data_IF_301888839251
#
_entry.id   IF_301888839251
#
_cell.length_a   1.000
_cell.length_b   1.000
_cell.length_c   1.000
_cell.angle_alpha   90.00
_cell.angle_beta   90.00
_cell.angle_gamma   90.00
#
_symmetry.space_group_name_H-M   'P 1'
#
loop_
_entity.id
_entity.type
_entity.pdbx_description
1 polymer ?
#
# COMPACT_ATOMS: atom_id res chain seq x y z
N UNK A 1 -58.80 8.89 5.62
CA UNK A 1 -58.80 9.99 6.06
C UNK A 1 -57.49 11.02 5.90
N UNK A 2 -57.77 11.91 4.75
CA UNK A 2 -57.17 13.04 4.43
C UNK A 2 -56.16 13.57 5.37
N UNK A 3 -55.27 14.51 4.75
CA UNK A 3 -54.51 15.35 6.15
C UNK A 3 -53.41 15.89 4.52
N UNK A 4 -53.74 16.71 4.07
CA UNK A 4 -53.01 17.59 3.07
C UNK A 4 -52.35 19.10 3.90
N UNK A 5 -51.21 19.11 3.58
CA UNK A 5 -50.85 20.73 4.46
C UNK A 5 -49.52 21.01 3.44
N UNK A 6 -49.91 22.25 2.36
CA UNK A 6 -49.53 23.43 2.23
C UNK A 6 -47.95 23.73 2.32
N UNK A 7 -47.24 24.36 1.34
CA UNK A 7 -46.70 25.17 0.85
C UNK A 7 -46.82 26.90 1.56
N UNK A 8 -45.52 27.05 1.95
CA UNK A 8 -45.52 28.86 2.11
C UNK A 8 -44.38 29.23 1.39
N UNK A 9 -44.94 30.13 0.15
CA UNK A 9 -44.00 30.86 -0.22
C UNK A 9 -43.64 32.05 0.30
N UNK A 10 -42.76 32.79 0.46
CA UNK A 10 -42.41 34.27 0.52
C UNK A 10 -41.32 35.05 -0.50
N UNK A 11 -42.10 35.66 -1.30
CA UNK A 11 -41.28 36.75 -2.02
C UNK A 11 -40.84 37.39 -0.86
N UNK A 12 -39.71 38.31 -1.14
CA UNK A 12 -38.85 39.38 -0.41
C UNK A 12 -37.66 40.04 -1.69
N UNK A 13 -38.71 41.21 -1.80
CA UNK A 13 -37.74 42.58 -2.41
C UNK A 13 -36.42 42.90 -3.14
N UNK A 14 -36.32 43.43 -4.47
CA UNK A 14 -35.10 44.02 -4.98
C UNK A 14 -34.83 45.16 -4.40
N UNK A 15 -34.04 45.65 -3.99
CA UNK A 15 -33.32 47.22 -3.66
C UNK A 15 -32.38 47.21 -5.00
N UNK A 16 -32.57 48.71 -5.37
CA UNK A 16 -31.91 49.41 -6.47
C UNK A 16 -30.89 49.60 -6.00
N UNK A 17 -29.90 49.56 -6.88
CA UNK A 17 -28.15 50.55 -6.96
C UNK A 17 -28.39 51.19 -7.88
N UNK A 18 -27.92 52.66 -7.46
CA UNK A 18 -27.79 53.63 -8.38
C UNK A 18 -26.44 53.82 -9.04
N UNK A 19 -26.04 54.16 -10.17
CA UNK A 19 -24.83 54.62 -11.05
C UNK A 19 -23.99 55.45 -10.15
N UNK A 20 -22.64 55.17 -9.89
CA UNK A 20 -21.42 55.94 -9.50
C UNK A 20 -20.63 56.36 -11.19
N UNK A 21 -20.24 57.39 -10.66
CA UNK A 21 -19.58 57.80 -12.29
C UNK A 21 -17.55 57.29 -12.29
N UNK A 22 -17.42 56.97 -13.26
CA UNK A 22 -16.08 56.68 -13.91
C UNK A 22 -14.80 57.73 -13.12
N UNK A 23 -13.95 57.64 -12.69
CA UNK A 23 -12.98 58.59 -12.37
C UNK A 23 -11.58 58.11 -13.69
N UNK A 24 -11.17 58.84 -14.37
CA UNK A 24 -10.03 58.57 -15.38
C UNK A 24 -9.09 58.48 -14.58
N UNK A 25 -8.06 57.51 -14.51
CA UNK A 25 -6.70 57.51 -14.37
C UNK A 25 -6.00 57.17 -14.96
N UNK A 26 -5.17 57.74 -16.15
CA UNK A 26 -3.89 57.03 -16.59
C UNK A 26 -3.10 56.32 -15.96
N UNK A 27 -3.33 55.05 -15.74
CA UNK A 27 -1.91 54.36 -15.61
C UNK A 27 -0.99 53.20 -16.46
N UNK A 28 0.79 54.23 -16.67
CA UNK A 28 1.54 53.76 -17.53
C UNK A 28 1.42 51.45 -17.34
N UNK A 29 0.79 50.53 -17.31
CA UNK A 29 0.63 49.63 -17.25
C UNK A 29 2.13 48.91 -18.06
N UNK A 30 3.18 49.07 -17.52
CA UNK A 30 4.37 48.02 -17.34
C UNK A 30 3.90 46.65 -17.55
N UNK A 31 3.79 45.98 -18.94
CA UNK A 31 3.29 44.47 -18.76
C UNK A 31 4.75 43.85 -18.26
N UNK A 32 4.99 43.44 -17.52
CA UNK A 32 6.08 41.98 -17.11
C UNK A 32 5.45 40.84 -17.34
N UNK A 33 5.78 40.02 -18.92
CA UNK A 33 5.44 39.29 -19.22
C UNK A 33 6.38 38.15 -18.86
N UNK A 34 5.85 37.75 -17.47
CA UNK A 34 6.22 36.45 -16.79
C UNK A 34 5.98 35.11 -17.77
N UNK A 35 6.72 34.95 -18.12
CA UNK A 35 7.22 33.35 -18.33
C UNK A 35 7.56 32.31 -17.26
N UNK A 36 6.53 31.47 -16.98
CA UNK A 36 6.25 30.76 -16.26
C UNK A 36 6.45 29.29 -17.32
N UNK A 37 7.71 29.58 -17.23
CA UNK A 37 8.39 27.90 -17.71
C UNK A 37 7.77 27.49 -16.86
N UNK A 38 6.77 26.04 -17.37
CA UNK A 38 7.14 24.77 -16.56
C UNK A 38 8.22 23.86 -16.57
N UNK A 39 9.15 24.18 -16.03
CA UNK A 39 9.96 22.90 -15.31
C UNK A 39 9.47 21.85 -15.41
N UNK A 40 9.13 21.15 -16.30
CA UNK A 40 9.31 19.26 -16.08
C UNK A 40 10.55 18.86 -15.32
N UNK A 41 9.85 18.32 -14.09
CA UNK A 41 10.53 17.49 -13.36
C UNK A 41 11.54 16.65 -14.27
N UNK A 42 13.01 16.40 -13.91
CA UNK A 42 13.36 15.28 -14.64
C UNK A 42 13.01 14.28 -14.77
N UNK A 43 12.59 13.10 -15.38
CA UNK A 43 12.51 11.84 -15.29
C UNK A 43 13.57 11.48 -14.77
N UNK A 44 13.15 10.85 -13.47
CA UNK A 44 14.75 10.32 -12.79
C UNK A 44 14.57 8.78 -13.77
N UNK A 45 16.37 8.97 -13.92
CA UNK A 45 16.30 7.34 -14.49
C UNK A 45 16.23 6.61 -13.82
N UNK A 46 16.20 5.29 -14.18
CA UNK A 46 15.82 4.58 -13.55
C UNK A 46 17.42 4.04 -12.56
N UNK A 47 17.30 4.00 -11.40
CA UNK A 47 18.66 4.08 -10.43
C UNK A 47 18.62 2.65 -10.61
N UNK A 48 19.81 2.26 -10.68
CA UNK A 48 20.31 0.36 -10.37
C UNK A 48 19.56 0.01 -8.82
N UNK A 49 19.17 -1.49 -8.40
CA UNK A 49 18.94 -1.87 -7.42
C UNK A 49 20.27 -1.92 -6.46
N UNK A 50 20.49 -1.33 -5.64
CA UNK A 50 21.58 -1.94 -4.72
C UNK A 50 21.31 -3.18 -4.15
N UNK A 51 20.36 -3.65 -3.83
CA UNK A 51 20.01 -5.39 -3.32
C UNK A 51 18.52 -5.22 -3.44
N UNK A 52 18.08 -6.42 -3.55
CA UNK A 52 16.80 -7.09 -3.47
C UNK A 52 16.67 -8.67 -3.21
N UNK A 53 15.68 -8.44 -2.59
CA UNK A 53 15.40 -10.32 -2.23
C UNK A 53 15.78 -11.37 -2.93
N UNK A 54 16.04 -11.95 -2.50
CA UNK A 54 16.69 -13.12 -3.65
C UNK A 54 15.45 -13.55 -4.79
N UNK A 55 15.34 -13.38 -5.55
CA UNK A 55 13.91 -13.80 -6.50
C UNK A 55 12.38 -13.43 -6.16
N UNK A 56 12.37 -12.22 -5.72
CA UNK A 56 10.49 -11.71 -5.40
C UNK A 56 10.96 -10.82 -6.89
N UNK A 57 9.71 -11.12 -7.94
CA UNK A 57 9.14 -10.72 -8.56
C UNK A 57 8.29 -10.30 -9.11
N UNK A 58 7.48 -8.69 -8.80
CA UNK A 58 6.02 -8.81 -8.83
C UNK A 58 5.33 -8.95 -10.43
N UNK A 59 3.96 -9.64 -10.03
CA UNK A 59 3.51 -10.02 -11.37
C UNK A 59 3.84 -12.09 -11.08
N UNK A 60 4.58 -12.31 -10.34
CA UNK A 60 5.29 -13.56 -10.20
C UNK A 60 5.05 -14.16 -8.92
N UNK A 61 5.38 -13.76 -7.74
CA UNK A 61 5.17 -13.40 -6.39
C UNK A 61 4.46 -13.13 -5.57
N UNK A 62 3.42 -12.56 -6.65
CA UNK A 62 1.95 -11.50 -6.25
C UNK A 62 0.94 -12.06 -6.41
N UNK A 63 -0.23 -11.23 -5.38
CA UNK A 63 -1.37 -12.29 -6.26
C UNK A 63 -1.79 -11.28 -7.34
N UNK A 64 -2.71 -12.18 -8.51
CA UNK A 64 -2.94 -11.66 -9.47
C UNK A 64 -4.15 -10.56 -9.52
N UNK A 65 -5.16 -10.79 -8.20
CA UNK A 65 -5.82 -9.83 -7.66
C UNK A 65 -5.28 -8.50 -6.97
N UNK A 66 -6.11 -7.12 -7.05
CA UNK A 66 -5.76 -6.25 -6.32
C UNK A 66 -7.08 -6.19 -4.94
N UNK A 67 -6.37 -5.22 -4.00
CA UNK A 67 -6.77 -5.16 -2.64
C UNK A 67 -8.59 -5.00 -3.10
N UNK A 68 -9.11 -4.95 -2.71
CA UNK A 68 -10.86 -4.41 -3.18
C UNK A 68 -11.33 -3.09 -2.60
N UNK A 69 -10.69 -1.93 -2.05
CA UNK A 69 -10.42 -1.23 -1.70
C UNK A 69 -12.14 -0.16 -2.36
N UNK A 70 -12.29 -0.43 -3.81
CA UNK A 70 -13.06 -0.01 -4.37
C UNK A 70 -14.41 -0.87 -4.14
N UNK A 71 -14.19 -1.90 -4.06
CA UNK A 71 -15.43 -2.62 -4.17
C UNK A 71 -16.28 -2.54 -2.52
N UNK A 72 -16.44 -1.37 -3.03
CA UNK A 72 -18.03 -1.11 -2.11
C UNK A 72 -19.03 -2.40 -1.90
N UNK A 73 -18.60 -3.22 -0.56
CA UNK A 73 -19.88 -4.37 -0.50
C UNK A 73 -20.94 -3.21 0.05
N UNK A 74 -22.01 -3.25 -0.79
CA UNK A 74 -23.05 -2.21 -0.46
C UNK A 74 -23.42 -3.02 0.87
N UNK A 75 -22.94 -4.10 1.44
CA UNK A 75 -23.88 -4.67 2.84
C UNK A 75 -23.03 -4.76 4.01
N UNK A 76 -21.53 -4.11 3.77
CA UNK A 76 -20.53 -3.90 4.66
C UNK A 76 -19.38 -3.32 4.41
N UNK A 77 -19.57 -2.02 4.27
CA UNK A 77 -18.76 -0.63 3.40
C UNK A 77 -17.26 -0.72 4.61
N UNK A 78 -17.47 -1.19 5.60
CA UNK A 78 -16.40 -1.17 6.71
C UNK A 78 -15.06 -2.38 7.19
N UNK A 79 -15.54 -3.24 5.28
CA UNK A 79 -14.89 -4.65 5.84
C UNK A 79 -13.73 -3.98 4.75
N UNK A 80 -13.45 -2.89 3.81
CA UNK A 80 -12.41 -3.18 3.29
C UNK A 80 -11.21 -2.89 3.71
N UNK A 81 -10.87 -2.13 4.61
CA UNK A 81 -9.87 -1.00 5.15
C UNK A 81 -8.69 -2.24 5.66
N UNK A 82 -8.88 -3.42 5.86
CA UNK A 82 -8.07 -4.54 6.39
C UNK A 82 -7.71 -5.24 5.52
N UNK A 83 -7.84 -5.37 4.37
CA UNK A 83 -7.67 -6.28 3.35
C UNK A 83 -5.79 -6.05 2.87
N UNK A 84 -5.55 -5.64 2.59
CA UNK A 84 -3.96 -4.77 2.27
C UNK A 84 -3.12 -5.58 3.23
N UNK A 85 -3.27 -5.67 4.19
CA UNK A 85 -2.50 -6.01 5.32
C UNK A 85 -2.25 -7.43 5.30
N UNK A 86 -3.76 -8.16 4.55
CA UNK A 86 -4.01 -9.58 4.96
C UNK A 86 -3.09 -10.24 3.16
N UNK A 87 -3.21 -9.36 2.56
CA UNK A 87 -3.09 -9.52 1.45
C UNK A 87 -0.95 -9.35 0.94
N UNK A 88 -0.72 -8.56 1.94
CA UNK A 88 1.09 -8.37 2.08
C UNK A 88 1.66 -9.09 2.88
N UNK A 89 1.02 -9.84 4.29
CA UNK A 89 0.86 -10.48 4.73
C UNK A 89 1.33 -12.09 3.44
N UNK A 90 0.03 -12.45 3.32
CA UNK A 90 0.09 -13.52 2.65
C UNK A 90 1.27 -13.49 1.10
N UNK A 91 1.23 -12.69 0.61
CA UNK A 91 2.85 -12.57 -0.34
C UNK A 91 4.17 -13.38 0.56
N UNK A 92 4.32 -12.19 1.76
CA UNK A 92 5.32 -12.61 2.39
C UNK A 92 5.76 -13.90 2.82
N UNK A 93 4.41 -14.22 3.38
CA UNK A 93 3.98 -16.01 3.75
C UNK A 93 4.31 -17.16 2.87
N UNK A 94 3.89 -16.67 1.44
CA UNK A 94 3.70 -17.61 0.32
C UNK A 94 5.29 -17.95 -0.28
N UNK A 95 5.86 -16.81 -0.37
CA UNK A 95 7.02 -16.09 -0.92
C UNK A 95 8.29 -17.05 0.10
N UNK A 96 8.04 -17.40 1.48
CA UNK A 96 8.82 -17.91 2.40
C UNK A 96 8.73 -19.20 2.70
N UNK A 97 7.59 -19.92 2.54
CA UNK A 97 6.85 -21.01 2.94
C UNK A 97 6.25 -21.85 1.97
N UNK A 98 6.31 -21.82 0.86
CA UNK A 98 5.72 -22.13 -0.40
C UNK A 98 6.82 -22.25 -1.30
N UNK A 99 6.06 -23.41 -1.98
CA UNK A 99 7.25 -24.00 -3.26
C UNK A 99 5.64 -24.30 -3.96
N UNK A 100 6.36 -23.97 -5.38
CA UNK A 100 5.33 -24.24 -6.76
C UNK A 100 5.78 -25.02 -7.61
N UNK A 101 4.91 -26.12 -8.06
CA UNK A 101 5.68 -27.62 -8.39
C UNK A 101 4.57 -27.28 -10.24
N UNK A 102 4.67 -27.31 -11.36
CA UNK A 102 4.04 -27.08 -12.27
C UNK A 102 3.92 -28.47 -13.28
N UNK A 103 4.79 -29.23 -12.86
CA UNK A 103 4.99 -30.55 -12.66
C UNK A 103 3.71 -31.83 -12.34
N UNK A 104 3.60 -31.29 -10.93
CA UNK A 104 2.77 -31.98 -10.63
C UNK A 104 1.39 -32.19 -10.58
N UNK A 105 0.20 -32.87 -10.67
CA UNK A 105 -1.13 -32.84 -11.04
C UNK A 105 -2.15 -32.04 -9.88
N UNK A 106 -2.72 -31.01 -10.77
CA UNK A 106 -3.48 -29.77 -9.63
C UNK A 106 -4.40 -30.84 -8.76
N UNK A 107 -4.95 -30.39 -7.70
CA UNK A 107 -5.72 -30.22 -6.79
C UNK A 107 -6.94 -30.48 -6.68
N UNK A 108 -7.82 -30.87 -6.39
CA UNK A 108 -8.91 -30.23 -6.02
C UNK A 108 -9.63 -29.01 -4.95
N UNK A 109 -10.47 -28.10 -4.97
CA UNK A 109 -10.48 -26.80 -4.24
C UNK A 109 -9.92 -27.10 -2.66
N UNK A 110 -10.39 -28.51 -2.08
CA UNK A 110 -10.25 -28.71 -0.77
C UNK A 110 -8.88 -29.34 -0.69
N UNK A 111 -8.25 -29.64 -1.39
CA UNK A 111 -6.85 -29.85 -1.66
C UNK A 111 -6.06 -28.29 -1.07
N UNK A 112 -6.38 -27.54 -2.10
CA UNK A 112 -5.46 -26.22 -2.27
C UNK A 112 -6.04 -25.56 -0.53
N UNK A 113 -7.06 -25.55 -0.24
CA UNK A 113 -7.61 -25.04 1.04
C UNK A 113 -6.42 -25.03 2.09
N UNK A 114 -6.59 -26.71 2.03
CA UNK A 114 -5.46 -27.28 2.91
C UNK A 114 -3.94 -26.49 3.04
N UNK A 115 -3.57 -26.83 1.66
CA UNK A 115 -2.32 -26.31 1.10
C UNK A 115 -2.11 -24.82 1.69
N UNK A 116 -3.08 -23.65 1.38
CA UNK A 116 -2.98 -22.57 1.91
C UNK A 116 -3.08 -22.31 3.12
N UNK A 117 -3.77 -22.85 3.92
CA UNK A 117 -3.96 -22.93 5.36
C UNK A 117 -2.85 -23.44 6.02
N UNK A 118 -2.04 -24.26 5.59
CA UNK A 118 -1.04 -24.72 6.11
C UNK A 118 0.55 -23.70 5.88
N UNK A 119 0.23 -23.02 4.47
CA UNK A 119 1.14 -22.03 4.56
C UNK A 119 1.06 -20.37 5.38
N UNK A 120 -0.19 -20.41 5.33
CA UNK A 120 -0.86 -19.37 6.21
C UNK A 120 -1.12 -18.91 7.68
N UNK A 121 -1.31 -20.62 7.96
CA UNK A 121 -0.65 -21.21 9.47
C UNK A 121 0.69 -20.65 10.22
N UNK A 122 1.59 -20.65 9.19
CA UNK A 122 3.57 -20.04 9.69
C UNK A 122 3.47 -18.58 10.34
N UNK A 123 4.03 -19.07 11.19
CA UNK A 123 4.37 -17.65 11.93
C UNK A 123 5.23 -16.57 10.89
N UNK A 124 4.47 -15.08 10.44
CA UNK A 124 4.89 -14.42 9.30
C UNK A 124 6.16 -13.58 9.94
N UNK A 125 6.99 -13.93 11.55
CA UNK A 125 8.20 -13.27 11.78
C UNK A 125 9.01 -14.87 11.83
N UNK A 126 8.45 -15.47 11.33
CA UNK A 126 9.44 -17.12 11.09
C UNK A 126 10.49 -16.62 9.91
N UNK A 127 11.71 -17.71 10.14
CA UNK A 127 12.52 -17.78 9.14
C UNK A 127 11.59 -18.43 8.04
N UNK A 128 12.35 -18.02 7.15
CA UNK A 128 12.19 -18.49 5.49
C UNK A 128 12.35 -20.07 5.75
N UNK A 129 12.03 -21.17 5.14
CA UNK A 129 11.98 -22.46 5.40
C UNK A 129 13.14 -22.74 3.98
N UNK A 130 13.82 -23.62 4.69
CA UNK A 130 14.53 -24.45 3.23
C UNK A 130 13.61 -24.50 2.02
N UNK A 131 14.41 -25.33 0.89
CA UNK A 131 12.60 -25.32 0.03
C UNK A 131 12.62 -26.58 0.05
N UNK A 132 12.96 -27.66 0.54
CA UNK A 132 12.10 -29.17 0.74
C UNK A 132 11.56 -28.97 2.05
N UNK A 133 11.36 -28.51 2.70
CA UNK A 133 9.97 -28.16 3.71
C UNK A 133 9.17 -27.26 3.15
N UNK A 134 9.38 -26.55 2.52
CA UNK A 134 8.22 -25.89 1.96
C UNK A 134 6.37 -26.52 1.85
N UNK A 135 5.64 -25.84 1.67
CA UNK A 135 4.09 -26.30 1.53
C UNK A 135 4.38 -26.45 -0.29
N UNK A 136 4.62 -27.48 -0.67
CA UNK A 136 3.95 -27.79 -2.15
C UNK A 136 2.56 -27.38 -2.63
N UNK A 137 3.08 -26.02 -3.34
CA UNK A 137 1.46 -26.08 -4.30
C UNK A 137 1.11 -26.31 -5.54
N UNK A 138 0.94 -27.56 -6.56
CA UNK A 138 1.40 -28.25 -7.11
C UNK A 138 0.69 -27.76 -8.33
N UNK A 139 0.85 -28.19 -9.85
CA UNK A 139 0.26 -27.70 -10.84
C UNK A 139 0.01 -25.79 -11.43
N UNK A 140 0.95 -24.89 -10.82
CA UNK A 140 1.16 -23.83 -10.94
C UNK A 140 2.64 -23.78 -10.68
N UNK A 141 3.20 -22.09 -11.90
CA UNK A 141 4.16 -22.14 -11.77
C UNK A 141 4.92 -20.98 -10.40
N UNK A 142 4.14 -20.53 -10.46
CA UNK A 142 3.86 -19.04 -9.46
C UNK A 142 2.82 -18.76 -8.56
N UNK A 143 2.54 -17.60 -7.55
CA UNK A 143 1.77 -17.23 -6.88
C UNK A 143 0.86 -16.89 -7.73
N UNK A 144 1.25 -15.82 -8.61
CA UNK A 144 0.50 -15.49 -9.65
C UNK A 144 -0.54 -16.16 -10.02
N UNK A 145 0.28 -17.27 -11.40
CA UNK A 145 -1.20 -17.90 -11.79
C UNK A 145 -1.80 -19.07 -10.79
N UNK A 146 -1.09 -19.23 -9.59
CA UNK A 146 -2.21 -19.72 -9.04
C UNK A 146 -3.32 -18.79 -8.09
N UNK A 147 -2.99 -17.63 -7.66
CA UNK A 147 -4.00 -17.35 -6.94
C UNK A 147 -4.76 -16.35 -8.13
N UNK A 148 -4.47 -16.22 -9.82
CA UNK A 148 -5.27 -16.15 -10.42
C UNK A 148 -6.65 -16.99 -10.85
N UNK A 149 -5.84 -18.26 -10.94
CA UNK A 149 -6.96 -19.63 -11.31
C UNK A 149 -7.83 -19.72 -9.48
N UNK A 150 -7.26 -19.35 -8.77
CA UNK A 150 -7.80 -19.98 -7.23
C UNK A 150 -8.24 -18.75 -6.78
N UNK A 151 -8.45 -17.84 -7.34
CA UNK A 151 -8.92 -16.27 -6.05
C UNK A 151 -10.16 -16.59 -4.97
N UNK A 152 -11.25 -17.27 -5.46
CA UNK A 152 -11.83 -17.08 -4.80
C UNK A 152 -11.44 -18.31 -3.17
N UNK A 153 -11.00 -19.41 -3.60
CA UNK A 153 -10.51 -20.39 -2.05
C UNK A 153 -8.92 -19.76 -1.94
N UNK A 154 -8.10 -18.66 -2.18
CA UNK A 154 -6.82 -18.24 -2.10
C UNK A 154 -7.80 -16.68 -0.60
N UNK A 155 -8.74 -15.94 -1.10
CA UNK A 155 -9.45 -15.23 -0.12
C UNK A 155 -10.03 -16.16 0.97
N UNK A 156 -10.61 -16.89 0.72
CA UNK A 156 -11.03 -17.68 1.74
C UNK A 156 -10.10 -18.14 2.83
N UNK A 157 -9.21 -18.41 2.48
CA UNK A 157 -8.16 -19.00 3.30
C UNK A 157 -7.54 -17.92 3.74
N UNK A 158 -6.88 -17.17 3.37
CA UNK A 158 -6.17 -15.89 4.01
C UNK A 158 -6.80 -15.47 5.45
N UNK A 159 -8.02 -15.78 5.67
CA UNK A 159 -8.46 -15.92 6.94
C UNK A 159 -9.42 -14.52 7.34
N UNK A 160 -9.47 -14.57 8.89
CA UNK A 160 -10.87 -13.43 9.06
C UNK A 160 -10.28 -12.56 9.12
N UNK A 161 -10.76 -10.97 9.05
CA UNK A 161 -10.37 -9.99 8.99
C UNK A 161 -11.04 -9.02 10.26
N UNK A 162 -11.11 -9.85 11.11
CA UNK A 162 -11.22 -9.18 12.42
C UNK A 162 -10.37 -8.96 14.05
N UNK A 163 -8.94 -10.90 13.99
CA UNK A 163 -7.63 -10.33 14.10
C UNK A 163 -7.23 -9.43 13.47
N UNK A 164 -7.17 -8.71 12.30
CA UNK A 164 -6.31 -7.98 11.47
C UNK A 164 -6.29 -6.68 12.43
N UNK A 165 -7.89 -6.73 12.50
CA UNK A 165 -8.46 -5.44 13.45
C UNK A 165 -7.65 -5.49 14.62
N UNK A 166 -7.58 -6.22 15.95
CA UNK A 166 -7.24 -6.07 16.92
C UNK A 166 -5.64 -6.25 16.88
N UNK A 167 -4.84 -6.42 15.78
CA UNK A 167 -3.19 -6.58 16.00
C UNK A 167 -2.90 -4.94 16.12
N UNK A 168 -1.94 -5.04 17.21
CA UNK A 168 -1.70 -3.62 18.00
C UNK A 168 -0.91 -2.99 17.08
N UNK A 169 -0.31 -3.07 15.83
CA UNK A 169 0.07 -2.77 14.72
C UNK A 169 -0.18 -2.06 13.82
N UNK A 170 -1.70 -1.77 14.19
CA UNK A 170 -2.51 -0.93 13.47
C UNK A 170 -2.80 0.22 14.11
N UNK A 171 -2.55 0.25 15.61
CA UNK A 171 -3.10 1.49 16.35
C UNK A 171 -1.68 2.29 16.61
N UNK A 172 -0.36 1.63 16.56
CA UNK A 172 0.88 1.96 16.46
C UNK A 172 0.20 4.02 15.71
N UNK A 173 -0.41 3.65 14.38
CA UNK A 173 -0.32 4.77 13.84
C UNK A 173 -0.43 6.17 14.47
N UNK A 174 -1.03 6.44 15.42
CA UNK A 174 -1.95 7.33 16.26
C UNK A 174 -0.60 7.51 17.05
N UNK A 175 0.26 6.86 17.28
CA UNK A 175 1.32 6.80 18.11
C UNK A 175 2.31 8.50 17.43
N UNK A 176 2.87 9.01 18.23
CA UNK A 176 4.13 10.55 17.84
C UNK A 176 5.17 9.77 17.39
N UNK A 177 5.70 9.35 16.71
CA UNK A 177 6.84 9.12 16.29
C UNK A 177 8.00 10.08 15.48
N UNK A 178 9.30 10.18 15.95
CA UNK A 178 10.28 11.33 15.71
C UNK A 178 11.31 10.48 14.69
N UNK A 179 12.02 11.44 13.77
CA UNK A 179 12.58 11.02 13.10
C UNK A 179 13.75 9.87 13.56
N UNK A 180 14.58 10.14 14.54
CA UNK A 180 15.54 8.11 14.95
C UNK A 180 14.55 7.45 14.82
N UNK A 181 12.91 7.32 15.66
CA UNK A 181 12.40 5.93 15.22
C UNK A 181 12.67 5.71 13.36
N UNK A 182 12.38 6.60 12.83
CA UNK A 182 12.14 6.55 11.11
C UNK A 182 12.88 6.24 11.07
N UNK A 183 14.49 6.46 10.90
CA UNK A 183 15.79 5.97 10.75
C UNK A 183 15.55 4.63 11.19
N UNK A 184 15.49 4.34 12.31
CA UNK A 184 15.85 3.10 12.40
C UNK A 184 15.21 2.18 11.71
N UNK A 185 13.76 2.19 11.51
CA UNK A 185 12.55 1.57 10.60
C UNK A 185 13.45 1.51 9.51
N UNK A 186 14.49 2.07 8.63
CA UNK A 186 14.85 2.29 7.24
C UNK A 186 15.65 1.45 7.71
N UNK A 187 16.75 1.44 8.37
CA UNK A 187 17.95 0.54 8.55
C UNK A 187 17.60 -0.84 8.80
N UNK A 188 16.77 -0.92 9.69
CA UNK A 188 16.07 -2.41 9.72
C UNK A 188 15.52 -2.99 8.20
N UNK A 189 14.91 -2.44 7.65
CA UNK A 189 14.04 -2.61 6.08
C UNK A 189 15.41 -3.09 5.00
N UNK A 190 16.47 -2.22 5.72
CA UNK A 190 17.78 -2.64 4.72
C UNK A 190 18.35 -3.74 5.34
N UNK A 191 18.50 -4.23 6.41
CA UNK A 191 19.04 -5.23 7.13
C UNK A 191 18.53 -6.56 6.73
N UNK A 192 17.35 -6.35 6.73
CA UNK A 192 15.84 -7.23 6.19
C UNK A 192 16.20 -7.56 4.37
N UNK A 193 15.78 -6.90 3.61
CA UNK A 193 16.35 -7.02 2.27
C UNK A 193 17.93 -7.65 1.78
N UNK A 194 18.38 -7.20 2.83
CA UNK A 194 20.15 -7.93 2.72
C UNK A 194 20.20 -9.07 2.81
N UNK A 195 19.64 -9.58 3.81
CA UNK A 195 19.53 -10.84 4.61
C UNK A 195 18.68 -11.63 3.63
N UNK A 196 17.75 -11.23 2.41
CA UNK A 196 17.30 -11.95 1.27
C UNK A 196 15.90 -12.22 2.23
N UNK A 197 15.34 -11.25 3.50
CA UNK A 197 14.26 -11.52 3.61
C UNK A 197 13.27 -10.27 3.29
N UNK A 198 12.13 -10.90 3.14
CA UNK A 198 10.73 -9.17 2.99
C UNK A 198 10.66 -8.30 4.03
N UNK A 199 10.57 -7.17 3.92
CA UNK A 199 10.04 -6.55 4.96
C UNK A 199 8.42 -5.87 5.01
N UNK A 200 7.60 -6.56 5.94
CA UNK A 200 6.14 -5.61 5.84
C UNK A 200 6.03 -4.60 6.75
N UNK A 201 5.48 -3.85 6.09
CA UNK A 201 5.73 -1.97 6.67
C UNK A 201 4.07 -1.58 6.45
N UNK A 202 3.69 -1.31 7.99
CA UNK A 202 2.58 -0.69 8.01
C UNK A 202 3.09 1.35 7.37
N UNK A 203 2.33 1.46 6.63
CA UNK A 203 2.67 3.42 6.58
C UNK A 203 1.10 4.08 6.29
N UNK A 204 1.49 4.89 6.83
CA UNK A 204 0.30 6.11 6.97
C UNK A 204 0.90 7.89 6.84
N UNK A 205 -0.33 8.37 6.92
CA UNK A 205 -0.37 10.32 6.73
C UNK A 205 -1.11 10.65 7.99
N UNK A 206 -1.33 9.23 8.99
CA UNK A 206 -1.59 10.09 9.71
C UNK A 206 -1.09 11.54 10.58
N UNK A 207 -2.33 12.73 11.02
CA UNK A 207 -3.51 12.52 11.32
C UNK A 207 -4.25 12.65 9.89
N UNK A 208 -3.70 12.91 8.70
CA UNK A 208 -4.35 13.00 7.39
C UNK A 208 -5.23 11.78 7.41
N UNK A 209 -6.32 10.85 6.80
CA UNK A 209 -7.05 9.97 7.19
C UNK A 209 -6.92 8.91 6.18
N UNK A 210 -6.17 9.49 4.72
CA UNK A 210 -6.39 9.17 3.39
C UNK A 210 -5.24 8.02 3.26
N UNK A 211 -4.63 7.40 4.25
CA UNK A 211 -2.98 6.36 3.79
C UNK A 211 -3.29 6.28 5.28
N UNK A 212 -3.62 4.78 5.60
CA UNK A 212 -3.49 3.98 6.48
C UNK A 212 -3.19 2.50 5.18
N UNK A 213 -2.00 2.23 4.99
CA UNK A 213 -1.82 1.12 4.32
C UNK A 213 -0.95 0.10 4.65
N UNK A 214 -0.52 -1.52 4.23
CA UNK A 214 0.18 -2.09 4.01
C UNK A 214 0.92 -2.52 2.77
N UNK A 215 2.36 -2.30 2.78
CA UNK A 215 2.86 -2.69 1.50
C UNK A 215 4.24 -3.51 2.01
N UNK A 216 5.16 -4.51 0.90
CA UNK A 216 5.91 -5.23 1.29
C UNK A 216 7.24 -4.72 0.57
N UNK A 217 8.44 -4.21 1.35
CA UNK A 217 9.64 -3.89 0.88
C UNK A 217 10.48 -5.50 0.53
N UNK A 218 11.07 -4.95 -0.88
CA UNK A 218 11.32 -6.50 -1.38
C UNK A 218 12.80 -5.96 -1.88
N UNK A 219 13.47 -4.72 -2.11
CA UNK A 219 14.64 -4.33 -2.83
C UNK A 219 14.36 -3.20 -2.44
N UNK A 220 15.68 -2.58 -2.60
CA UNK A 220 16.15 -0.93 -2.44
C UNK A 220 16.94 -0.45 -3.20
N UNK A 221 17.57 0.72 -3.48
CA UNK A 221 18.25 1.61 -4.08
C UNK A 221 18.84 2.78 -2.66
N UNK A 222 19.58 2.64 -2.26
CA UNK A 222 20.47 3.86 -1.43
C UNK A 222 21.33 4.70 -2.24
N UNK A 223 21.26 5.98 -2.08
CA UNK A 223 22.25 7.02 -2.29
C UNK A 223 22.77 7.78 -0.75
N UNK A 224 23.85 8.87 -1.03
CA UNK A 224 23.68 9.72 0.33
C UNK A 224 22.54 10.33 0.94
N UNK A 225 21.52 10.87 0.02
CA UNK A 225 20.50 11.46 0.31
C UNK A 225 19.51 10.82 0.81
N UNK A 226 19.11 9.80 0.30
CA UNK A 226 17.90 8.82 0.18
C UNK A 226 17.93 7.67 -0.26
N UNK A 227 16.86 6.66 0.74
CA UNK A 227 17.35 5.44 0.53
C UNK A 227 15.61 5.10 -0.50
N UNK A 228 15.47 4.48 -1.53
CA UNK A 228 13.95 4.25 -2.23
C UNK A 228 13.87 2.34 -2.14
N UNK A 229 12.71 2.64 -1.54
CA UNK A 229 12.78 1.11 -0.79
C UNK A 229 11.32 0.92 -2.36
N UNK A 230 11.90 -0.30 -3.29
CA UNK A 230 11.12 -0.95 -4.18
C UNK A 230 9.69 -1.80 -3.25
N UNK A 231 8.38 -1.60 -3.59
CA UNK A 231 7.63 -2.41 -2.72
C UNK A 231 6.36 -3.00 -3.15
N UNK A 232 5.79 -4.42 -2.85
CA UNK A 232 4.66 -4.61 -3.74
C UNK A 232 3.67 -4.11 -2.78
N UNK A 233 2.88 -3.27 -3.36
CA UNK A 233 1.15 -2.69 -3.18
C UNK A 233 0.72 -3.75 -3.37
N UNK A 234 -1.02 -4.13 -3.00
CA UNK A 234 -1.81 -4.62 -2.52
C UNK A 234 -2.25 -4.06 -3.35
N UNK A 235 -2.68 -2.98 -3.85
CA UNK A 235 -3.92 -1.93 -4.25
C UNK A 235 -3.28 -2.23 -5.88
N UNK A 236 -1.86 -2.66 -6.13
CA UNK A 236 -1.68 -2.43 -7.53
C UNK A 236 -0.89 -3.67 -7.30
N UNK A 237 -0.97 -4.86 -7.89
CA UNK A 237 -0.19 -5.86 -7.48
C UNK A 237 0.85 -6.27 -8.77
N UNK A 238 0.35 -5.43 -9.82
CA UNK A 238 0.66 -5.88 -11.15
C UNK A 238 2.11 -4.58 -11.38
N UNK A 239 2.28 -3.61 -10.45
CA UNK A 239 3.49 -2.59 -10.72
C UNK A 239 4.12 -2.35 -9.05
N UNK A 240 5.24 -1.77 -9.57
CA UNK A 240 6.15 -1.60 -7.68
C UNK A 240 5.82 -0.16 -7.66
N UNK A 241 5.58 -1.01 -6.55
CA UNK A 241 4.99 0.58 -5.54
C UNK A 241 6.87 1.54 -5.41
N UNK A 242 7.22 2.86 -4.63
CA UNK A 242 8.00 3.15 -4.04
C UNK A 242 7.66 3.61 -2.73
N UNK A 243 8.38 3.70 -2.10
CA UNK A 243 8.40 4.23 -0.81
C UNK A 243 10.06 5.09 -0.50
N UNK A 244 10.44 6.17 0.04
CA UNK A 244 11.32 6.82 -0.12
C UNK A 244 11.46 7.37 1.61
N UNK A 245 12.83 7.39 1.78
CA UNK A 245 13.25 7.70 2.92
C UNK A 245 14.49 8.46 2.64
N UNK A 246 13.91 10.15 3.44
CA UNK A 246 14.99 10.99 3.14
C UNK A 246 15.92 11.16 4.28
N UNK A 247 16.87 10.86 4.22
CA UNK A 247 18.28 10.83 5.47
C UNK A 247 18.21 12.20 6.23
N UNK A 248 18.64 13.44 5.46
CA UNK A 248 18.87 14.51 6.06
C UNK A 248 17.15 14.39 7.25
N UNK A 249 15.92 15.02 6.29
CA UNK A 249 14.84 15.16 7.15
C UNK A 249 14.31 13.68 8.13
N UNK A 250 14.95 12.58 8.04
CA UNK A 250 14.59 11.63 8.70
C UNK A 250 13.37 11.26 8.57
N UNK A 251 12.98 11.00 7.48
CA UNK A 251 10.96 11.17 7.06
C UNK A 251 11.42 10.39 6.18
N UNK A 252 9.76 9.45 6.17
CA UNK A 252 9.83 8.57 5.14
C UNK A 252 8.50 9.45 3.83
N UNK A 253 8.15 9.09 2.52
CA UNK A 253 7.61 9.58 1.47
C UNK A 253 6.70 8.14 0.75
N UNK A 254 5.28 9.00 0.66
CA UNK A 254 4.70 7.60 -0.56
C UNK A 254 5.17 8.22 -1.82
N UNK A 255 6.23 7.64 -2.39
CA UNK A 255 6.69 8.32 -3.37
C UNK A 255 5.72 7.85 -4.81
N UNK A 256 5.59 6.46 -5.06
CA UNK A 256 4.53 6.11 -5.56
C UNK A 256 4.26 4.74 -4.68
N UNK A 257 2.90 5.46 -4.10
CA UNK A 257 2.13 3.88 -3.64
C UNK A 257 0.65 4.35 -4.28
N UNK A 258 -0.11 2.96 -4.26
CA UNK A 258 -1.27 3.41 -5.32
C UNK A 258 -2.54 4.05 -4.37
N UNK A 259 -2.99 5.43 -5.41
CA UNK A 259 -4.27 6.21 -5.44
C UNK A 259 -3.51 7.13 -4.02
N UNK A 260 -2.35 7.31 -4.14
CA UNK A 260 -1.76 7.92 -2.78
C UNK A 260 -0.86 9.27 -3.92
N UNK A 261 -0.80 10.74 -3.64
CA UNK A 261 -0.75 11.51 -3.91
C UNK A 261 1.06 11.27 -2.75
N UNK A 262 2.04 11.52 -3.84
CA UNK A 262 3.42 11.77 -3.46
C UNK A 262 3.20 12.64 -1.95
N UNK A 263 3.88 12.49 -1.06
CA UNK A 263 3.47 12.85 0.38
C UNK A 263 4.72 12.40 1.70
N UNK A 264 4.58 12.86 2.75
CA UNK A 264 5.22 12.71 3.84
C UNK A 264 4.27 11.51 4.52
N UNK A 265 4.77 10.17 5.12
CA UNK A 265 4.45 9.67 5.79
C UNK A 265 5.18 9.34 6.95
N UNK A 266 4.39 8.28 7.47
CA UNK A 266 5.38 7.70 8.76
C UNK A 266 5.48 5.79 8.45
N UNK A 267 6.01 5.31 8.63
CA UNK A 267 6.49 3.82 8.46
C UNK A 267 6.84 2.87 9.52
N UNK A 268 6.13 1.89 9.38
CA UNK A 268 6.36 0.88 10.72
C UNK A 268 6.02 -0.45 10.31
N UNK A 269 7.50 -0.89 10.80
CA UNK A 269 7.89 -2.46 10.62
C UNK A 269 6.62 -3.31 10.75
N UNK A 270 6.26 -4.11 10.41
CA UNK A 270 5.63 -5.25 11.02
C UNK A 270 6.17 -6.70 10.88
N UNK A 271 5.53 -7.84 11.75
CA UNK A 271 5.97 -8.91 12.10
C UNK A 271 7.54 -9.07 11.66
N UNK A 272 7.91 -8.19 12.88
CA UNK A 272 9.73 -8.88 13.33
C UNK A 272 9.59 -9.65 14.74
N UNK A 273 8.79 -9.55 14.99
CA UNK A 273 9.03 -10.65 16.72
C UNK A 273 7.48 -10.81 16.88
N UNK A 274 7.00 -12.04 18.03
CA UNK A 274 6.05 -12.49 18.32
C UNK A 274 5.00 -11.73 18.50
N UNK A 275 5.72 -10.31 18.75
CA UNK A 275 4.71 -9.39 19.83
C UNK A 275 4.48 -8.35 18.80
N UNK A 276 4.17 -8.29 17.64
CA UNK A 276 4.51 -7.26 16.98
C UNK A 276 4.07 -7.38 15.48
#
# INVERSE_FOLDING_TARGET
MRGAVAAHRQSGDAVPVGPSRPVRGRGLVLGAVLLTGCASAPARSPVPVAAAAPRFVVGEDTFAFANEIRARNPHRPDLYANYCFVLARGVRQFHEFARFEPALPRLDRAGYLERIQRVVARHPWGPPLPPDDRVTIPGYRNLYEFSRDQEATVKEALGPRFWTLLNWTNWRVVLPVGGGHQERVADEIVAEVRAGRLAQLLVTNWPTPELNHTVVAYAYHATDAAIDFLVYDPNDPASPGVVSFERRARRFWATRVYDTRPGRIRAFRMYYSPWL
#
